data_IF_001788555324
#
_entry.id   IF_001788555324
#
_cell.length_a   1.000
_cell.length_b   1.000
_cell.length_c   1.000
_cell.angle_alpha   90.00
_cell.angle_beta   90.00
_cell.angle_gamma   90.00
#
_symmetry.space_group_name_H-M   'P 1'
#
loop_
_entity.id
_entity.type
_entity.pdbx_description
1 polymer ?
#
# COMPACT_ATOMS: atom_id res chain seq x y z
N UNK A 1 49.79 -12.44 12.04
CA UNK A 1 49.15 -11.39 12.36
C UNK A 1 47.72 -11.86 12.47
N UNK A 2 46.57 -11.90 14.31
CA UNK A 2 46.00 -11.97 14.84
C UNK A 2 44.65 -11.27 14.25
N UNK A 3 44.09 -11.73 13.88
CA UNK A 3 42.51 -10.97 13.60
C UNK A 3 42.01 -10.86 15.09
N UNK A 4 41.78 -9.42 15.07
CA UNK A 4 40.75 -8.87 16.42
C UNK A 4 39.57 -9.60 16.59
N UNK A 5 39.06 -9.68 17.09
CA UNK A 5 37.58 -10.55 17.15
C UNK A 5 36.65 -8.95 17.17
N UNK A 6 35.72 -9.65 16.11
CA UNK A 6 34.60 -8.30 15.70
C UNK A 6 34.00 -7.84 17.32
N UNK A 7 33.71 -6.84 17.10
CA UNK A 7 32.89 -5.95 18.20
C UNK A 7 31.45 -6.32 17.80
N UNK A 8 30.96 -6.56 19.26
CA UNK A 8 29.61 -7.29 19.22
C UNK A 8 28.80 -6.34 19.46
N UNK A 9 29.56 -5.12 19.20
CA UNK A 9 28.42 -3.48 19.03
C UNK A 9 27.79 -3.68 17.86
N UNK A 10 26.00 -3.18 18.08
CA UNK A 10 25.19 -3.16 16.96
C UNK A 10 25.52 -1.81 16.16
N UNK A 11 25.82 -2.40 14.86
CA UNK A 11 25.72 -1.19 14.16
C UNK A 11 24.56 -0.08 13.95
N UNK A 12 24.45 0.75 13.87
CA UNK A 12 23.42 2.18 13.18
C UNK A 12 22.63 1.30 12.72
N UNK A 13 21.58 1.72 11.62
CA UNK A 13 21.04 1.72 10.86
C UNK A 13 21.73 2.01 9.48
N UNK A 14 21.53 1.49 8.14
CA UNK A 14 21.91 2.49 6.87
C UNK A 14 21.46 3.33 6.91
N UNK A 15 22.25 4.79 6.10
CA UNK A 15 21.79 5.47 5.90
C UNK A 15 20.59 5.89 4.86
N UNK A 16 20.52 4.62 3.90
CA UNK A 16 19.07 4.95 3.30
C UNK A 16 17.88 4.64 4.22
N UNK A 17 17.72 4.00 5.22
CA UNK A 17 16.97 3.41 5.99
C UNK A 17 16.93 4.53 7.10
N UNK A 18 17.38 5.54 7.63
CA UNK A 18 17.37 6.78 8.47
C UNK A 18 16.77 7.95 7.22
N UNK A 19 17.03 7.95 5.97
CA UNK A 19 17.16 9.08 5.02
C UNK A 19 15.12 8.74 4.69
N UNK A 20 14.42 7.33 4.75
CA UNK A 20 13.40 7.42 5.06
C UNK A 20 12.94 7.52 5.85
N UNK A 21 13.38 7.32 6.66
CA UNK A 21 12.23 7.33 8.49
C UNK A 21 12.29 9.08 8.33
N UNK A 22 13.29 9.41 8.43
CA UNK A 22 13.76 10.83 8.37
C UNK A 22 12.54 11.84 7.85
N UNK A 23 12.17 11.34 6.00
CA UNK A 23 11.48 12.22 5.93
C UNK A 23 9.94 12.10 5.87
N UNK A 24 9.62 10.33 6.28
CA UNK A 24 8.43 9.99 6.73
C UNK A 24 7.95 10.86 7.95
N UNK A 25 8.65 11.16 8.63
CA UNK A 25 8.33 11.79 10.23
C UNK A 25 8.85 13.27 10.15
N UNK A 26 9.94 13.86 9.25
CA UNK A 26 9.38 15.43 9.70
C UNK A 26 9.42 16.28 8.65
N UNK A 27 9.33 15.74 7.16
CA UNK A 27 9.09 16.44 6.17
C UNK A 27 7.74 16.90 5.83
N UNK A 28 7.65 18.58 5.55
CA UNK A 28 6.27 18.67 5.44
C UNK A 28 6.03 18.99 3.99
N UNK A 29 4.74 18.40 3.19
CA UNK A 29 4.72 18.77 2.03
C UNK A 29 3.59 20.10 2.24
N UNK A 30 4.03 20.96 1.12
CA UNK A 30 3.91 22.24 1.15
C UNK A 30 3.10 22.48 -0.35
N UNK A 31 3.40 21.49 -1.22
CA UNK A 31 3.30 22.02 -2.48
C UNK A 31 1.27 21.39 -2.72
N UNK A 32 0.23 22.26 -2.81
CA UNK A 32 -0.85 22.55 -3.47
C UNK A 32 -1.67 21.45 -4.25
N UNK A 33 -0.18 21.42 -5.63
CA UNK A 33 -0.50 20.71 -6.32
C UNK A 33 -0.38 19.37 -6.42
N UNK A 34 0.73 18.85 -5.48
CA UNK A 34 1.09 17.49 -4.98
C UNK A 34 -0.51 17.18 -4.23
N UNK A 35 -1.36 17.92 -3.63
CA UNK A 35 -2.68 17.23 -2.53
C UNK A 35 -3.61 17.51 -3.75
N UNK A 36 -3.77 18.29 -5.06
CA UNK A 36 -4.87 18.22 -5.61
C UNK A 36 -4.46 16.99 -6.53
N UNK A 37 -3.66 16.45 -7.29
CA UNK A 37 -2.98 15.47 -8.08
C UNK A 37 -3.24 14.31 -7.05
N UNK A 38 -2.59 14.13 -5.46
CA UNK A 38 -3.10 13.05 -4.46
C UNK A 38 -4.80 12.65 -4.80
N UNK A 39 -5.49 13.60 -4.72
CA UNK A 39 -7.28 14.05 -4.60
C UNK A 39 -7.58 13.16 -5.85
N UNK A 40 -6.80 13.57 -6.99
CA UNK A 40 -6.86 12.60 -8.10
C UNK A 40 -6.90 11.67 -8.17
N UNK A 41 -5.78 11.24 -8.03
CA UNK A 41 -5.40 9.70 -8.42
C UNK A 41 -5.84 8.98 -7.05
N UNK A 42 -6.14 9.40 -5.94
CA UNK A 42 -7.04 8.52 -4.95
C UNK A 42 -8.84 8.11 -5.40
N UNK A 43 -8.83 9.05 -6.57
CA UNK A 43 -10.47 9.10 -7.14
C UNK A 43 -10.24 8.26 -8.24
N UNK A 44 -9.24 8.21 -9.11
CA UNK A 44 -8.79 7.06 -10.23
C UNK A 44 -8.78 5.66 -9.82
N UNK A 45 -7.71 5.90 -8.78
CA UNK A 45 -7.61 4.18 -8.11
C UNK A 45 -8.84 3.68 -7.49
N UNK A 46 -9.99 4.23 -6.75
CA UNK A 46 -10.83 3.64 -6.19
C UNK A 46 -11.60 3.35 -7.47
N UNK A 47 -11.50 4.21 -8.40
CA UNK A 47 -12.55 3.87 -9.73
C UNK A 47 -12.00 2.59 -10.33
N UNK A 48 -10.69 2.65 -10.43
CA UNK A 48 -10.06 0.97 -11.15
C UNK A 48 -10.50 0.09 -10.01
N UNK A 49 -10.10 0.13 -8.53
CA UNK A 49 -10.81 -0.81 -7.62
C UNK A 49 -12.01 -1.79 -8.42
N UNK A 50 -13.01 -0.38 -7.78
CA UNK A 50 -14.67 -0.79 -8.62
C UNK A 50 -14.84 -1.70 -9.86
N UNK A 51 -14.14 -1.14 -10.66
CA UNK A 51 -14.14 -1.87 -11.95
C UNK A 51 -13.75 -3.43 -11.73
N UNK A 52 -12.66 -3.44 -11.03
CA UNK A 52 -12.36 -4.50 -11.23
C UNK A 52 -13.29 -5.67 -10.50
N UNK A 53 -14.11 -4.95 -9.44
CA UNK A 53 -15.20 -6.33 -8.99
C UNK A 53 -16.39 -6.82 -9.83
N UNK A 54 -16.39 -6.02 -11.40
CA UNK A 54 -16.83 -6.86 -11.95
C UNK A 54 -16.14 -8.47 -12.56
N UNK A 55 -14.94 -8.47 -12.06
CA UNK A 55 -14.30 -9.61 -12.64
C UNK A 55 -14.47 -10.71 -11.34
N UNK A 56 -15.04 -12.07 -11.87
CA UNK A 56 -14.84 -12.95 -10.54
C UNK A 56 -13.15 -13.52 -10.83
N UNK A 57 -12.70 -13.46 -11.75
CA UNK A 57 -11.34 -13.62 -10.97
C UNK A 57 -10.81 -12.95 -10.05
N UNK A 58 -10.92 -11.73 -9.52
CA UNK A 58 -10.43 -10.60 -8.93
C UNK A 58 -11.67 -11.10 -7.65
N UNK A 59 -12.79 -11.26 -7.42
CA UNK A 59 -13.34 -11.55 -6.52
C UNK A 59 -13.11 -12.79 -5.91
N UNK A 60 -12.58 -13.79 -6.80
CA UNK A 60 -12.61 -14.97 -5.64
C UNK A 60 -11.49 -15.26 -4.68
N UNK A 61 -10.62 -13.75 -4.40
CA UNK A 61 -9.43 -13.80 -3.98
C UNK A 61 -9.67 -12.84 -2.82
N UNK A 62 -10.80 -12.33 -2.61
CA UNK A 62 -11.61 -11.10 -1.58
C UNK A 62 -12.52 -11.58 -0.67
N UNK A 63 -12.72 -10.91 0.11
CA UNK A 63 -12.67 -11.68 1.65
C UNK A 63 -12.10 -11.54 2.74
N UNK A 64 -12.86 -11.95 4.34
CA UNK A 64 -11.81 -12.83 5.37
C UNK A 64 -11.43 -14.23 5.01
N UNK A 65 -10.35 -14.82 5.31
CA UNK A 65 -9.41 -15.78 4.87
C UNK A 65 -10.50 -17.08 5.42
N UNK A 66 -10.91 -16.86 6.69
CA UNK A 66 -12.22 -17.82 7.33
C UNK A 66 -13.71 -17.20 6.91
N UNK A 67 -14.50 -17.36 5.70
CA UNK A 67 -15.95 -17.11 6.19
C UNK A 67 -16.46 -16.86 7.09
N UNK A 68 -17.11 -15.76 7.60
CA UNK A 68 -18.24 -15.52 8.71
C UNK A 68 -17.10 -15.30 9.73
N UNK A 69 -15.71 -14.45 10.01
CA UNK A 69 -15.56 -13.92 10.76
C UNK A 69 -15.46 -12.37 10.98
N UNK A 70 -16.05 -12.20 12.11
CA UNK A 70 -15.90 -11.00 12.66
C UNK A 70 -14.73 -10.00 13.20
N UNK A 71 -14.69 -8.78 12.95
CA UNK A 71 -13.53 -7.57 13.00
C UNK A 71 -14.09 -6.70 13.74
N UNK A 72 -14.74 -6.51 15.47
CA UNK A 72 -15.09 -5.36 15.74
C UNK A 72 -14.08 -4.00 14.84
N UNK A 73 -14.86 -3.04 14.65
CA UNK A 73 -14.58 -1.96 14.10
C UNK A 73 -13.19 -2.14 12.65
N UNK A 74 -13.09 -3.25 12.11
CA UNK A 74 -12.60 -3.70 11.36
C UNK A 74 -12.61 -2.40 9.93
N UNK A 75 -11.55 -2.89 9.51
CA UNK A 75 -11.06 -1.78 7.68
C UNK A 75 -12.27 -2.31 7.03
N UNK A 76 -13.08 -1.64 5.65
CA UNK A 76 -13.73 -1.58 5.43
C UNK A 76 -13.41 -1.91 3.44
N UNK A 77 -13.47 -2.55 3.03
CA UNK A 77 -13.31 -2.85 1.62
C UNK A 77 -14.32 -2.14 0.70
N UNK A 78 -13.84 -0.94 -0.34
CA UNK A 78 -14.82 -0.72 -1.35
C UNK A 78 -15.72 -1.16 -1.85
N UNK A 79 -17.16 -0.79 -1.96
CA UNK A 79 -17.73 -1.51 -3.20
C UNK A 79 -18.05 -2.96 -2.82
N UNK A 80 -17.64 -3.39 -1.22
CA UNK A 80 -18.13 -4.85 -1.02
C UNK A 80 -18.72 -4.49 0.58
N UNK A 81 -19.27 -5.90 0.93
CA UNK A 81 -20.07 -5.65 2.41
C UNK A 81 -18.72 -6.23 3.71
N UNK A 82 -17.73 -6.24 3.01
CA UNK A 82 -16.17 -7.00 4.47
C UNK A 82 -15.60 -5.83 5.00
N UNK A 83 -15.73 -6.42 6.23
CA UNK A 83 -15.16 -5.61 6.84
C UNK A 83 -13.88 -6.69 7.67
N UNK A 84 -13.06 -6.13 7.72
CA UNK A 84 -12.17 -7.46 8.10
C UNK A 84 -10.74 -6.72 8.55
N UNK A 85 -9.89 -7.59 9.07
CA UNK A 85 -8.37 -7.05 9.43
C UNK A 85 -7.27 -5.77 9.10
N UNK A 86 -6.41 -5.24 9.41
CA UNK A 86 -6.04 -4.11 8.58
C UNK A 86 -5.36 -4.88 7.60
N UNK A 87 -4.78 -6.14 7.68
CA UNK A 87 -3.67 -6.49 6.78
C UNK A 87 -4.23 -7.07 5.74
N UNK A 88 -5.92 -7.53 6.13
CA UNK A 88 -6.47 -8.40 5.13
C UNK A 88 -7.18 -7.24 3.84
N UNK A 89 -7.63 -6.28 4.77
CA UNK A 89 -8.31 -5.18 4.37
C UNK A 89 -7.14 -4.89 3.05
N UNK A 90 -6.04 -4.56 3.56
CA UNK A 90 -5.38 -4.22 2.36
C UNK A 90 -5.00 -4.84 1.16
N UNK A 91 -4.93 -6.22 1.91
CA UNK A 91 -4.57 -7.24 0.55
C UNK A 91 -5.97 -7.15 -0.50
N UNK A 92 -7.03 -6.68 -0.12
CA UNK A 92 -8.22 -6.59 -0.93
C UNK A 92 -8.64 -5.36 -1.59
N UNK A 93 -7.44 -4.20 -0.97
CA UNK A 93 -7.57 -3.06 -1.56
C UNK A 93 -6.73 -3.19 -2.49
N UNK A 94 -5.61 -3.20 -1.97
CA UNK A 94 -4.33 -3.66 -3.24
C UNK A 94 -4.62 -4.44 -4.15
N UNK A 95 -5.35 -5.80 -3.98
CA UNK A 95 -5.44 -6.40 -5.61
C UNK A 95 -6.55 -5.53 -6.02
N UNK A 96 -7.61 -5.23 -5.71
CA UNK A 96 -8.43 -4.74 -6.68
C UNK A 96 -7.92 -3.64 -7.28
N UNK A 97 -7.22 -2.48 -6.88
CA UNK A 97 -6.90 -1.20 -7.59
C UNK A 97 -5.81 -1.55 -8.36
N UNK A 98 -5.43 -2.25 -8.51
CA UNK A 98 -4.18 -2.81 -9.39
C UNK A 98 -4.85 -4.07 -10.79
N UNK A 99 -5.65 -4.44 -10.43
CA UNK A 99 -6.05 -5.82 -10.86
C UNK A 99 -5.73 -5.38 -12.79
N UNK A 100 -6.93 -4.22 -13.34
CA UNK A 100 -6.98 -3.94 -14.40
C UNK A 100 -5.92 -3.50 -15.39
N UNK A 101 -4.58 -3.08 -14.29
CA UNK A 101 -3.60 -2.18 -14.82
C UNK A 101 -3.83 -0.67 -15.35
N UNK A 102 -4.47 0.09 -14.90
CA UNK A 102 -5.35 0.86 -14.92
C UNK A 102 -5.54 2.35 -14.09
N UNK A 103 -4.68 1.54 -12.84
CA UNK A 103 -4.30 3.08 -11.83
C UNK A 103 -3.02 3.55 -12.50
N UNK A 104 -2.83 4.59 -11.75
CA UNK A 104 -1.04 5.47 -11.97
C UNK A 104 -0.29 4.36 -12.39
N UNK A 105 0.64 5.84 -13.18
CA UNK A 105 1.88 4.93 -13.18
C UNK A 105 3.50 5.50 -13.28
N UNK A 106 4.39 5.06 -12.99
CA UNK A 106 5.75 6.05 -12.42
C UNK A 106 6.41 4.68 -13.20
N UNK A 107 6.75 5.88 -14.40
CA UNK A 107 7.93 4.95 -15.20
C UNK A 107 9.49 6.06 -14.96
N UNK A 108 10.09 5.33 -14.41
CA UNK A 108 11.44 5.46 -14.08
C UNK A 108 12.80 4.53 -13.98
N UNK A 109 14.22 4.44 -13.67
CA UNK A 109 15.09 3.18 -13.71
C UNK A 109 14.11 1.70 -13.38
N UNK A 110 13.23 1.96 -12.42
CA UNK A 110 12.10 0.63 -12.22
C UNK A 110 10.89 1.08 -12.55
N UNK A 111 10.13 0.35 -13.14
CA UNK A 111 8.95 0.71 -13.13
C UNK A 111 7.79 0.34 -12.20
N UNK A 112 6.71 0.88 -11.84
CA UNK A 112 5.40 1.04 -11.13
C UNK A 112 4.54 1.42 -10.65
N UNK A 113 3.72 1.83 -10.00
CA UNK A 113 2.38 1.63 -9.38
C UNK A 113 2.59 2.64 -8.23
N UNK A 114 2.74 3.68 -8.24
CA UNK A 114 2.85 4.15 -6.38
C UNK A 114 1.02 4.19 -5.82
N UNK A 115 0.07 4.68 -6.55
CA UNK A 115 -0.88 4.41 -6.06
C UNK A 115 -1.48 2.67 -5.53
N UNK A 116 -0.51 1.93 -6.08
CA UNK A 116 -0.53 0.74 -4.86
C UNK A 116 -0.91 0.72 -3.56
N UNK A 117 -0.03 1.72 -2.73
CA UNK A 117 0.63 1.77 -1.20
C UNK A 117 -1.10 2.61 -0.91
N UNK A 118 -2.13 2.78 -1.71
CA UNK A 118 -3.25 2.75 -0.83
C UNK A 118 -3.93 1.75 -0.24
N UNK A 119 -3.40 0.59 -0.87
CA UNK A 119 -3.75 -0.65 -0.52
C UNK A 119 -3.49 -0.42 1.46
N UNK A 120 -2.46 -0.35 1.59
CA UNK A 120 -2.02 -0.03 3.50
C UNK A 120 -0.49 -1.20 3.24
#
# INVERSE_FOLDING_TARGET
MTRSPASNARPAPDQVLVDIAKYALDYEITSPLAYETARNCLIDTLGCGLEALQYPACRKLMGPIVPGTIVPNGAKVPGTQFQLDPVQAAFNIGAMIRWLDFNDTWLAAEWGHPSDNLGG
#
